data_IF_269302870309
#
_entry.id   IF_269302870309
#
_cell.length_a   1.000
_cell.length_b   1.000
_cell.length_c   1.000
_cell.angle_alpha   90.00
_cell.angle_beta   90.00
_cell.angle_gamma   90.00
#
_symmetry.space_group_name_H-M   'P 1'
#
loop_
_entity.id
_entity.type
_entity.pdbx_description
1 polymer ?
#
# COMPACT_ATOMS: atom_id res chain seq x y z
N UNK A 1 -31.46 -10.66 -17.28
CA UNK A 1 -30.00 -10.74 -17.68
C UNK A 1 -29.50 -12.15 -18.65
N UNK A 2 -29.27 -11.78 -19.60
CA UNK A 2 -28.71 -12.76 -20.71
C UNK A 2 -27.48 -13.96 -19.90
N UNK A 3 -27.69 -15.14 -20.31
CA UNK A 3 -26.76 -16.07 -19.60
C UNK A 3 -25.59 -15.99 -20.21
N UNK A 4 -24.30 -15.26 -21.33
CA UNK A 4 -23.16 -14.29 -21.46
C UNK A 4 -23.23 -13.62 -20.76
N UNK A 5 -23.95 -12.41 -19.53
CA UNK A 5 -23.51 -11.54 -18.88
C UNK A 5 -23.71 -12.19 -17.64
N UNK A 6 -24.13 -13.25 -17.44
CA UNK A 6 -24.41 -13.73 -15.81
C UNK A 6 -22.96 -14.77 -15.83
N UNK A 7 -22.55 -15.38 -17.05
CA UNK A 7 -21.25 -16.18 -17.03
C UNK A 7 -19.99 -14.61 -16.96
N UNK A 8 -19.96 -13.85 -17.29
CA UNK A 8 -18.63 -12.74 -17.80
C UNK A 8 -18.70 -12.31 -15.97
N UNK A 9 -19.99 -12.09 -15.44
CA UNK A 9 -19.94 -11.43 -14.18
C UNK A 9 -19.60 -12.29 -12.91
N UNK A 10 -20.08 -13.30 -12.94
CA UNK A 10 -19.70 -14.58 -12.33
C UNK A 10 -17.84 -15.24 -12.50
N UNK A 11 -17.59 -14.43 -14.15
CA UNK A 11 -15.85 -15.20 -13.94
C UNK A 11 -15.11 -13.97 -13.65
N UNK A 12 -15.25 -13.01 -14.15
CA UNK A 12 -14.51 -11.96 -13.56
C UNK A 12 -14.81 -10.86 -12.55
N UNK A 13 -16.01 -9.80 -12.60
CA UNK A 13 -16.27 -8.77 -11.34
C UNK A 13 -16.60 -10.06 -9.97
N UNK A 14 -17.38 -10.78 -9.98
CA UNK A 14 -17.30 -11.30 -8.71
C UNK A 14 -15.75 -11.94 -7.88
N UNK A 15 -14.91 -11.99 -8.61
CA UNK A 15 -13.69 -12.72 -7.77
C UNK A 15 -12.89 -11.78 -6.79
N UNK A 16 -13.45 -10.87 -8.35
CA UNK A 16 -12.28 -9.05 -7.82
C UNK A 16 -13.23 -8.65 -6.88
N UNK A 17 -14.61 -8.45 -6.91
CA UNK A 17 -14.99 -7.98 -5.37
C UNK A 17 -14.64 -8.90 -4.34
N UNK A 18 -15.17 -10.24 -4.47
CA UNK A 18 -14.67 -11.00 -3.31
C UNK A 18 -13.21 -11.31 -2.74
N UNK A 19 -11.68 -11.01 -3.67
CA UNK A 19 -10.36 -10.76 -2.99
C UNK A 19 -10.52 -9.70 -2.41
N UNK A 20 -11.34 -8.34 -3.23
CA UNK A 20 -10.91 -7.54 -2.90
C UNK A 20 -11.37 -6.44 -1.31
N UNK A 21 -12.64 -7.28 -1.65
CA UNK A 21 -13.69 -6.60 0.45
C UNK A 21 -12.91 -7.18 1.63
N UNK A 22 -11.92 -8.08 1.66
CA UNK A 22 -11.45 -9.19 3.01
C UNK A 22 -10.33 -8.17 3.01
N UNK A 23 -9.11 -7.48 1.51
CA UNK A 23 -8.57 -6.63 1.64
C UNK A 23 -8.73 -4.90 2.31
N UNK A 24 -9.91 -4.91 1.93
CA UNK A 24 -10.33 -3.27 2.38
C UNK A 24 -11.15 -2.86 3.58
N UNK A 25 -11.06 -4.45 4.13
CA UNK A 25 -11.70 -4.87 5.31
C UNK A 25 -10.39 -4.81 6.35
N UNK A 26 -9.42 -5.43 6.01
CA UNK A 26 -8.11 -4.64 6.80
C UNK A 26 -7.11 -4.16 6.68
N UNK A 27 -7.49 -2.56 5.41
CA UNK A 27 -6.80 -1.65 5.34
C UNK A 27 -7.47 -0.60 6.11
N UNK A 28 -8.59 -1.10 6.18
CA UNK A 28 -9.58 -0.15 6.99
C UNK A 28 -9.39 -0.06 8.72
N UNK A 29 -9.25 -1.72 9.08
CA UNK A 29 -8.78 -1.73 10.40
C UNK A 29 -7.28 -1.14 10.91
N UNK A 30 -6.55 -1.14 10.01
CA UNK A 30 -5.41 -0.54 9.64
C UNK A 30 -5.29 1.18 10.14
N UNK A 31 -5.80 2.12 9.21
CA UNK A 31 -6.40 3.26 9.57
C UNK A 31 -7.21 3.34 11.33
N UNK A 32 -7.99 2.34 11.06
CA UNK A 32 -8.45 2.83 12.33
C UNK A 32 -7.94 2.37 13.91
N UNK A 33 -7.09 1.74 14.00
CA UNK A 33 -5.59 1.39 14.16
C UNK A 33 -4.77 2.49 14.60
N UNK A 34 -4.12 3.23 13.53
CA UNK A 34 -3.34 4.30 13.90
C UNK A 34 -4.61 5.59 14.17
N UNK A 35 -5.37 5.51 13.86
CA UNK A 35 -6.65 6.97 14.87
C UNK A 35 -6.47 6.66 16.14
N UNK A 36 -6.35 4.90 16.44
CA UNK A 36 -6.21 4.92 17.96
C UNK A 36 -5.33 5.12 18.65
N UNK A 37 -3.97 4.76 17.83
CA UNK A 37 -2.84 5.05 18.65
C UNK A 37 -2.66 6.26 18.73
N UNK A 38 -2.93 7.51 17.85
CA UNK A 38 -2.70 8.65 17.81
C UNK A 38 -3.50 9.17 19.05
N UNK A 39 -4.88 9.17 19.06
CA UNK A 39 -5.98 9.52 20.08
C UNK A 39 -5.54 9.26 21.59
N UNK A 40 -4.91 8.02 21.44
CA UNK A 40 -4.39 7.60 22.76
C UNK A 40 -3.16 7.87 23.20
N UNK A 41 -1.78 8.44 22.14
CA UNK A 41 -0.89 9.48 22.79
C UNK A 41 -1.20 10.45 23.41
N UNK A 42 -1.70 11.22 21.77
CA UNK A 42 -2.28 12.20 22.42
C UNK A 42 -2.85 13.09 23.62
N UNK A 43 -4.13 11.80 24.20
CA UNK A 43 -4.36 12.12 25.59
C UNK A 43 -3.30 11.91 26.47
N UNK A 44 -2.37 11.37 26.39
CA UNK A 44 -1.07 11.26 27.42
C UNK A 44 -1.00 12.44 27.42
N UNK A 45 0.12 12.57 26.18
CA UNK A 45 0.93 14.05 26.56
C UNK A 45 1.30 14.51 24.84
N UNK A 46 1.22 16.17 24.83
CA UNK A 46 0.98 16.94 23.47
C UNK A 46 2.93 16.12 23.19
N UNK A 47 3.61 16.24 23.68
CA UNK A 47 5.29 16.35 23.39
C UNK A 47 5.76 14.64 23.43
N UNK A 48 4.52 13.75 23.68
CA UNK A 48 4.44 12.30 23.25
C UNK A 48 3.91 12.21 21.95
N UNK A 49 2.80 13.08 21.67
CA UNK A 49 2.08 13.36 20.46
C UNK A 49 3.12 13.48 18.86
N UNK A 50 4.00 14.51 19.50
CA UNK A 50 4.98 15.13 18.72
C UNK A 50 5.96 14.38 18.58
N UNK A 51 6.40 13.65 19.38
CA UNK A 51 7.73 12.52 19.41
C UNK A 51 7.29 11.53 18.37
N UNK A 52 5.88 10.89 18.74
CA UNK A 52 5.25 9.60 17.98
C UNK A 52 5.09 10.32 16.40
N UNK A 53 4.75 11.60 15.92
CA UNK A 53 4.58 11.94 14.76
C UNK A 53 5.53 11.99 13.86
N UNK A 54 7.10 13.08 14.28
CA UNK A 54 7.66 12.69 14.03
C UNK A 54 8.54 11.65 13.26
N UNK A 55 8.38 10.22 14.55
CA UNK A 55 8.85 8.92 14.35
C UNK A 55 7.90 8.30 13.14
N UNK A 56 6.80 8.37 13.44
CA UNK A 56 5.96 7.88 12.35
C UNK A 56 6.25 8.32 10.81
N UNK A 57 6.08 10.10 10.79
CA UNK A 57 6.86 10.49 9.56
C UNK A 57 8.18 9.45 8.78
N UNK A 58 8.67 9.76 9.59
CA UNK A 58 10.41 9.20 9.00
C UNK A 58 9.88 7.05 8.95
N UNK A 59 9.29 6.73 9.38
CA UNK A 59 9.00 5.16 9.71
C UNK A 59 8.26 5.03 7.91
N UNK A 60 6.96 5.71 7.92
CA UNK A 60 5.93 5.53 6.80
C UNK A 60 6.78 5.24 5.52
N UNK A 61 7.58 6.33 5.13
CA UNK A 61 8.28 5.76 3.44
C UNK A 61 8.97 4.53 4.01
N UNK A 62 9.66 4.11 4.82
CA UNK A 62 10.17 2.64 4.88
C UNK A 62 9.28 1.32 4.85
N UNK A 63 8.20 1.71 5.67
CA UNK A 63 7.25 0.96 5.56
C UNK A 63 6.13 0.90 4.28
N UNK A 64 5.96 1.77 3.33
CA UNK A 64 5.83 1.74 2.10
C UNK A 64 6.72 0.94 1.29
N UNK A 65 8.33 1.29 1.20
CA UNK A 65 8.82 0.88 0.61
C UNK A 65 8.90 -0.92 0.90
N UNK A 66 9.04 -1.26 2.53
CA UNK A 66 8.89 -2.65 2.64
C UNK A 66 7.51 -3.29 1.74
N UNK A 67 6.21 -2.52 2.29
CA UNK A 67 4.82 -3.08 1.69
C UNK A 67 5.24 -3.52 -0.07
N UNK A 68 5.71 -2.26 -0.42
CA UNK A 68 5.71 -2.59 -2.23
C UNK A 68 6.63 -3.76 -2.54
N UNK A 69 8.13 -3.80 -1.74
CA UNK A 69 8.71 -5.22 -1.63
C UNK A 69 8.41 -6.39 -1.85
N UNK A 70 7.35 -6.44 -0.90
CA UNK A 70 6.61 -7.74 -0.37
C UNK A 70 5.28 -7.46 -1.56
N UNK A 71 4.60 -6.84 -1.96
CA UNK A 71 3.74 -7.29 -3.06
C UNK A 71 4.52 -8.01 -4.52
N UNK A 72 5.59 -7.24 -4.90
CA UNK A 72 6.20 -8.58 -5.98
C UNK A 72 5.72 -10.21 -5.60
N UNK A 73 5.11 -10.64 -4.60
CA UNK A 73 5.61 -12.17 -4.39
C UNK A 73 3.88 -12.27 -4.76
N UNK A 74 3.23 -11.92 -4.46
CA UNK A 74 1.44 -12.01 -4.71
C UNK A 74 1.56 -12.53 -6.34
N UNK A 75 1.86 -12.02 -7.92
CA UNK A 75 1.48 -12.09 -8.54
C UNK A 75 2.63 -13.60 -9.43
N UNK A 76 3.71 -14.00 -8.66
CA UNK A 76 4.89 -14.87 -8.82
C UNK A 76 3.85 -16.39 -8.23
N UNK A 77 2.98 -16.09 -7.15
CA UNK A 77 2.25 -16.99 -6.29
C UNK A 77 1.34 -17.95 -7.40
N UNK A 78 0.40 -16.78 -7.53
CA UNK A 78 -0.57 -16.60 -8.18
C UNK A 78 -0.62 -17.19 -9.55
N UNK A 79 0.12 -16.48 -10.27
CA UNK A 79 0.69 -17.62 -11.88
C UNK A 79 1.08 -18.86 -11.31
N UNK A 80 1.74 -19.40 -10.55
CA UNK A 80 2.37 -20.69 -10.36
C UNK A 80 0.52 -21.49 -9.78
N UNK A 81 0.24 -20.91 -8.96
CA UNK A 81 -1.02 -21.89 -8.25
C UNK A 81 -2.21 -21.59 -9.74
N UNK A 82 -2.46 -20.70 -10.71
CA UNK A 82 -2.77 -20.71 -12.23
C UNK A 82 -2.45 -22.16 -13.17
N UNK A 83 -1.35 -22.42 -12.86
CA UNK A 83 -0.76 -22.98 -13.68
C UNK A 83 -0.29 -24.41 -13.03
N UNK A 84 -1.01 -24.75 -12.03
CA UNK A 84 -1.31 -26.13 -10.89
C UNK A 84 -0.28 -26.42 -9.93
N UNK A 85 0.72 -25.65 -10.62
CA UNK A 85 2.51 -25.80 -9.37
C UNK A 85 2.10 -25.44 -8.49
N UNK A 86 1.65 -26.14 -7.50
CA UNK A 86 1.36 -25.57 -5.71
C UNK A 86 2.88 -25.58 -5.25
N UNK A 87 3.55 -27.27 -5.27
CA UNK A 87 4.66 -27.12 -4.92
C UNK A 87 6.04 -25.94 -5.16
N UNK A 88 5.90 -25.54 -6.34
CA UNK A 88 6.69 -24.48 -6.50
C UNK A 88 6.19 -23.15 -6.13
N UNK A 89 4.85 -22.86 -5.19
CA UNK A 89 4.23 -21.76 -5.06
C UNK A 89 5.13 -21.55 -3.81
N UNK A 90 4.93 -22.85 -3.13
CA UNK A 90 5.54 -23.11 -1.70
C UNK A 90 7.30 -22.49 -1.67
N UNK A 91 7.89 -23.39 -2.74
CA UNK A 91 9.54 -22.97 -2.80
C UNK A 91 9.08 -21.87 -2.92
N UNK A 92 8.63 -20.72 -4.14
CA UNK A 92 8.37 -19.12 -3.93
C UNK A 92 8.40 -18.48 -2.85
N UNK A 93 7.63 -18.64 -2.13
CA UNK A 93 7.31 -18.32 -0.38
C UNK A 93 8.63 -18.02 0.22
N UNK A 94 9.34 -19.44 -0.11
CA UNK A 94 10.48 -19.55 0.75
C UNK A 94 11.61 -18.65 0.47
N UNK A 95 11.96 -18.35 -0.53
CA UNK A 95 12.79 -17.27 -1.64
C UNK A 95 12.06 -15.95 -0.97
N UNK A 96 10.65 -15.89 -0.97
CA UNK A 96 10.30 -14.49 -0.77
C UNK A 96 10.23 -13.83 0.53
N UNK A 97 10.26 -14.98 1.22
CA UNK A 97 10.79 -14.66 2.78
C UNK A 97 12.33 -14.08 2.92
N UNK A 98 13.18 -15.29 2.25
CA UNK A 98 14.44 -14.33 2.47
C UNK A 98 14.64 -13.06 2.24
N UNK A 99 14.30 -12.90 0.73
CA UNK A 99 14.28 -11.76 0.18
C UNK A 99 14.11 -10.66 0.90
N UNK A 100 12.53 -10.47 1.44
CA UNK A 100 12.00 -9.75 1.98
C UNK A 100 12.34 -9.52 3.82
N UNK A 101 12.75 -10.32 4.34
CA UNK A 101 13.80 -10.02 5.59
C UNK A 101 14.95 -9.38 5.31
N UNK A 102 16.27 -10.39 4.41
CA UNK A 102 17.15 -9.33 4.06
C UNK A 102 16.78 -7.74 3.39
N UNK A 103 15.68 -7.76 2.94
CA UNK A 103 15.55 -6.06 2.41
C UNK A 103 15.17 -5.74 3.47
N UNK A 104 14.46 -6.47 4.72
CA UNK A 104 14.29 -5.64 6.18
C UNK A 104 15.23 -4.91 6.94
N UNK A 105 16.44 -5.71 6.99
CA UNK A 105 17.18 -5.68 7.27
C UNK A 105 17.87 -4.96 7.19
N UNK A 106 18.21 -4.20 5.71
CA UNK A 106 18.85 -3.64 5.25
C UNK A 106 18.00 -2.31 4.92
N UNK A 107 17.01 -1.88 5.16
CA UNK A 107 15.93 -0.93 5.99
C UNK A 107 16.26 -0.59 7.04
N UNK A 108 16.62 -1.33 7.72
CA UNK A 108 16.84 -1.38 9.42
C UNK A 108 18.30 -0.71 9.50
N UNK A 109 18.90 -1.00 8.45
CA UNK A 109 20.46 -0.25 8.73
C UNK A 109 20.33 0.88 8.32
N UNK A 110 19.25 1.41 7.30
CA UNK A 110 19.67 2.80 7.33
C UNK A 110 18.74 3.29 8.17
N UNK A 111 17.69 3.20 8.76
CA UNK A 111 17.50 3.40 9.80
C UNK A 111 18.35 3.81 11.01
N UNK A 112 18.70 2.59 11.68
CA UNK A 112 20.31 2.51 12.33
C UNK A 112 21.24 3.80 12.29
N UNK A 113 21.83 3.83 11.05
CA UNK A 113 22.38 4.96 10.43
C UNK A 113 21.37 6.64 10.73
N UNK A 114 20.43 6.21 10.33
CA UNK A 114 19.41 8.03 10.80
C UNK A 114 19.36 7.84 12.38
N UNK A 115 19.16 7.09 12.95
CA UNK A 115 19.52 7.21 14.44
C UNK A 115 20.73 7.86 15.09
N UNK A 116 21.61 7.78 14.73
CA UNK A 116 22.47 7.94 14.90
C UNK A 116 22.58 9.57 14.44
N UNK A 117 22.02 10.32 13.63
CA UNK A 117 21.77 11.94 12.95
C UNK A 117 20.34 12.17 14.06
N UNK A 118 20.00 11.68 14.92
CA UNK A 118 18.55 11.95 15.44
C UNK A 118 18.29 13.23 16.26
N UNK A 119 19.43 13.73 16.50
CA UNK A 119 19.90 14.80 17.20
C UNK A 119 20.06 16.61 16.18
N UNK A 120 20.40 16.07 15.21
CA UNK A 120 20.92 16.76 13.82
C UNK A 120 19.58 16.64 13.20
N UNK A 121 18.50 16.09 13.11
CA UNK A 121 16.87 16.28 12.59
C UNK A 121 16.36 17.80 12.71
N UNK A 122 17.04 18.29 13.67
CA UNK A 122 16.00 20.09 14.13
C UNK A 122 14.65 19.75 14.91
N UNK A 123 14.66 18.35 15.58
CA UNK A 123 13.59 18.52 16.89
C UNK A 123 14.03 19.08 18.49
N UNK A 124 12.84 19.99 18.94
CA UNK A 124 12.98 19.83 20.06
C UNK A 124 13.93 19.17 21.02
N UNK A 125 15.06 19.50 21.90
CA UNK A 125 15.43 18.79 22.62
C UNK A 125 14.83 18.10 23.64
N UNK A 126 13.56 18.90 24.15
CA UNK A 126 12.46 18.45 25.21
C UNK A 126 12.21 17.07 24.50
N UNK A 127 11.97 16.47 23.36
CA UNK A 127 10.82 15.55 22.58
C UNK A 127 12.11 14.49 22.34
N UNK A 128 13.39 14.78 22.75
CA UNK A 128 14.38 13.95 21.97
C UNK A 128 14.18 12.79 23.14
N UNK A 129 14.50 12.71 24.13
CA UNK A 129 14.23 11.67 25.10
C UNK A 129 12.93 10.52 25.13
N UNK A 130 12.30 10.78 24.23
CA UNK A 130 11.01 10.24 24.02
C UNK A 130 10.68 9.39 22.99
N UNK A 131 11.69 9.93 21.80
CA UNK A 131 11.77 9.76 20.45
C UNK A 131 12.85 8.66 20.08
N UNK A 132 13.96 8.60 20.78
CA UNK A 132 15.04 7.44 21.07
C UNK A 132 14.19 6.29 21.04
N UNK A 133 14.20 6.02 22.73
CA UNK A 133 13.22 4.83 22.56
C UNK A 133 12.38 3.80 21.85
N UNK A 134 11.19 5.11 21.18
CA UNK A 134 9.95 4.97 20.63
C UNK A 134 10.82 4.86 19.29
N UNK A 135 11.17 5.22 18.48
CA UNK A 135 12.25 4.73 17.30
C UNK A 135 13.25 3.93 17.06
N UNK A 136 13.51 3.30 18.02
CA UNK A 136 14.37 2.15 18.19
C UNK A 136 13.30 0.78 18.15
N UNK A 137 12.09 0.74 19.28
CA UNK A 137 10.83 -0.11 19.17
C UNK A 137 10.61 -0.20 18.25
N UNK A 138 9.80 0.80 17.15
CA UNK A 138 8.96 0.51 15.91
C UNK A 138 9.65 0.39 14.71
N UNK A 139 11.46 0.69 14.80
CA UNK A 139 12.47 0.14 14.19
C UNK A 139 12.67 -1.45 14.11
N UNK A 140 12.74 -2.07 14.87
CA UNK A 140 12.69 -3.39 15.32
C UNK A 140 11.49 -4.31 14.98
N UNK A 141 9.98 -3.13 14.50
CA UNK A 141 9.30 -4.32 14.58
C UNK A 141 8.58 -4.37 12.69
N UNK A 142 10.25 -3.32 12.20
CA UNK A 142 10.26 -3.86 10.65
C UNK A 142 10.41 -5.13 10.81
N UNK A 143 11.00 -5.78 10.70
CA UNK A 143 11.28 -7.15 10.53
C UNK A 143 10.05 -8.63 10.52
N UNK A 144 9.18 -7.83 11.99
CA UNK A 144 7.91 -8.94 11.76
C UNK A 144 6.61 -8.00 10.58
N UNK A 145 6.85 -6.78 10.76
CA UNK A 145 6.14 -5.80 9.23
C UNK A 145 6.48 -6.81 7.68
N UNK A 146 7.59 -7.65 7.75
CA UNK A 146 8.45 -8.04 6.40
C UNK A 146 8.04 -9.44 6.47
N UNK A 147 8.25 -9.83 7.81
CA UNK A 147 7.68 -11.49 7.94
C UNK A 147 6.27 -11.56 7.40
N UNK A 148 5.54 -10.41 8.14
CA UNK A 148 3.68 -10.83 8.21
C UNK A 148 3.57 -10.46 6.66
N UNK A 149 4.04 -9.37 6.24
CA UNK A 149 3.60 -9.06 4.59
C UNK A 149 3.81 -9.84 3.68
N UNK A 150 5.07 -10.78 3.83
CA UNK A 150 5.27 -11.78 3.08
C UNK A 150 4.58 -13.22 3.18
N UNK A 151 4.18 -13.22 4.16
CA UNK A 151 3.41 -14.33 4.24
C UNK A 151 1.66 -14.16 3.80
N UNK A 152 1.32 -13.10 4.12
CA UNK A 152 0.04 -12.44 3.58
C UNK A 152 -0.19 -12.74 2.15
N UNK A 153 1.09 -11.43 1.55
CA UNK A 153 1.07 -11.88 0.17
C UNK A 153 1.08 -13.19 -0.68
N UNK A 154 1.35 -14.09 0.09
CA UNK A 154 1.37 -15.87 -0.43
C UNK A 154 0.27 -15.69 0.24
N UNK A 155 -0.54 -15.71 1.28
CA UNK A 155 -1.95 -16.10 1.29
C UNK A 155 -2.83 -15.47 0.13
N UNK A 156 -2.81 -13.98 0.30
CA UNK A 156 -3.62 -13.52 -0.95
C UNK A 156 -3.39 -14.05 -2.31
N UNK A 157 -2.07 -14.32 -2.80
CA UNK A 157 -1.60 -15.20 -3.87
C UNK A 157 -2.25 -16.34 -4.11
N UNK A 158 -2.63 -17.30 -3.43
CA UNK A 158 -3.66 -18.31 -3.73
C UNK A 158 -4.82 -18.11 -3.36
N UNK A 159 -5.12 -16.56 -3.41
CA UNK A 159 -6.49 -16.27 -3.36
C UNK A 159 -7.17 -16.85 -1.76
N UNK A 160 -6.19 -16.27 -0.96
CA UNK A 160 -7.31 -16.91 0.42
C UNK A 160 -7.42 -15.28 1.18
N UNK A 161 -7.81 -14.27 0.37
CA UNK A 161 -7.27 -12.43 1.32
C UNK A 161 -7.85 -12.48 2.56
N UNK A 162 -9.02 -13.53 3.14
CA UNK A 162 -9.53 -13.69 4.18
C UNK A 162 -8.82 -14.01 5.59
N UNK A 163 -7.78 -14.61 5.30
CA UNK A 163 -6.55 -15.41 6.22
C UNK A 163 -6.18 -13.79 6.70
N UNK A 164 -5.26 -13.00 5.59
CA UNK A 164 -4.52 -12.08 6.13
C UNK A 164 -5.56 -10.84 6.72
N UNK A 165 -6.95 -10.71 6.15
CA UNK A 165 -7.70 -9.54 7.03
C UNK A 165 -8.15 -10.22 8.89
N UNK A 166 -8.22 -11.33 8.89
CA UNK A 166 -8.71 -11.63 10.41
C UNK A 166 -7.35 -11.89 11.55
N UNK A 167 -6.16 -11.89 10.96
CA UNK A 167 -4.94 -11.83 11.62
C UNK A 167 -4.75 -10.43 12.07
N UNK A 168 -5.16 -9.50 10.65
CA UNK A 168 -4.72 -7.83 10.84
C UNK A 168 -5.53 -7.19 11.95
N UNK A 169 -7.07 -7.69 11.86
CA UNK A 169 -8.15 -7.26 12.90
C UNK A 169 -7.69 -7.76 14.54
N UNK A 170 -7.35 -9.13 14.55
CA UNK A 170 -6.48 -9.51 15.54
C UNK A 170 -5.79 -8.81 16.41
N UNK A 171 -4.32 -8.53 15.12
CA UNK A 171 -3.56 -7.37 15.58
C UNK A 171 -3.56 -6.29 15.89
N UNK A 172 -4.80 -5.81 15.13
CA UNK A 172 -5.97 -4.15 15.81
C UNK A 172 -6.27 -4.36 17.21
N UNK A 173 -7.09 -5.52 17.75
CA UNK A 173 -7.21 -5.34 18.79
C UNK A 173 -6.34 -5.44 20.45
N UNK A 174 -5.31 -6.26 19.66
CA UNK A 174 -4.42 -6.76 20.52
C UNK A 174 -3.38 -5.47 20.81
N UNK A 175 -3.54 -4.64 19.59
CA UNK A 175 -2.60 -3.41 19.74
C UNK A 175 -3.10 -2.34 20.93
N UNK A 176 -4.67 -1.92 20.30
CA UNK A 176 -5.62 -0.50 20.89
C UNK A 176 -5.33 -1.22 22.22
N UNK A 177 -5.78 -2.83 22.52
CA UNK A 177 -5.95 -3.20 24.45
C UNK A 177 -4.66 -2.93 24.72
N UNK A 178 -3.36 -3.55 24.60
CA UNK A 178 -2.36 -2.94 24.69
C UNK A 178 -1.31 -1.92 24.73
N UNK A 179 -2.03 -1.02 23.49
CA UNK A 179 -1.82 0.74 24.25
C UNK A 179 -2.27 1.05 25.67
N UNK A 180 -3.56 0.70 25.73
CA UNK A 180 -4.93 1.06 26.64
C UNK A 180 -3.61 0.64 28.04
N UNK A 181 -3.33 -1.29 28.42
CA UNK A 181 -2.62 -1.35 29.02
C UNK A 181 -1.51 0.04 29.28
N UNK A 182 -0.25 -0.17 28.29
CA UNK A 182 0.98 0.07 28.72
C UNK A 182 1.17 2.12 28.67
N UNK A 183 0.59 2.45 27.82
CA UNK A 183 0.55 4.08 28.18
C UNK A 183 -0.12 3.87 29.24
N UNK A 184 -0.83 3.68 29.71
CA UNK A 184 -1.67 4.35 31.10
C UNK A 184 -0.92 4.07 32.35
N UNK A 185 -0.78 2.65 32.54
CA UNK A 185 -0.22 1.79 33.48
C UNK A 185 -0.67 1.15 34.17
N UNK A 186 -1.99 0.26 33.26
CA UNK A 186 -3.16 -0.33 34.04
C UNK A 186 -2.90 -1.88 34.57
N UNK A 187 -3.66 -2.22 35.84
CA UNK A 187 -3.02 -3.16 36.46
C UNK A 187 -1.86 -3.34 37.29
N UNK A 188 -1.36 -4.57 36.77
CA UNK A 188 0.51 -4.76 37.31
C UNK A 188 1.22 -4.02 36.34
N UNK A 189 1.05 -3.13 35.53
CA UNK A 189 1.80 -2.71 33.94
C UNK A 189 2.57 -1.60 34.39
N UNK A 190 3.93 -1.50 34.18
CA UNK A 190 4.13 -0.10 34.74
C UNK A 190 3.57 1.05 33.31
N UNK A 191 3.51 2.54 33.79
CA UNK A 191 3.38 3.57 33.18
C UNK A 191 4.27 3.87 32.26
N UNK A 192 4.23 2.96 31.29
CA UNK A 192 5.48 3.40 29.60
C UNK A 192 5.31 4.83 28.87
N UNK A 193 3.83 5.03 29.08
CA UNK A 193 3.31 6.13 28.22
C UNK A 193 4.17 6.09 26.82
N UNK A 194 4.54 7.08 25.80
CA UNK A 194 4.47 6.27 24.23
C UNK A 194 5.72 5.29 24.18
N UNK A 195 6.58 5.02 24.83
CA UNK A 195 7.63 3.73 25.12
C UNK A 195 6.38 2.87 25.00
N UNK A 196 5.25 2.38 25.76
CA UNK A 196 4.01 1.29 25.71
C UNK A 196 3.76 1.10 24.84
N UNK A 197 3.17 2.61 23.86
CA UNK A 197 2.36 2.81 22.48
C UNK A 197 3.34 1.90 21.16
N UNK A 198 4.79 2.36 21.33
CA UNK A 198 5.94 1.15 20.47
C UNK A 198 6.01 -0.29 20.95
N UNK A 199 5.98 -0.35 22.02
CA UNK A 199 6.02 -1.87 22.63
C UNK A 199 4.54 -2.81 22.69
N UNK A 200 3.62 -2.03 22.33
CA UNK A 200 2.08 -3.02 21.75
C UNK A 200 2.12 -2.97 20.97
N UNK A 201 2.42 -1.84 19.59
CA UNK A 201 3.07 -2.31 18.24
C UNK A 201 3.80 -2.90 17.68
N UNK A 202 5.18 -3.26 18.63
CA UNK A 202 6.33 -4.51 18.29
C UNK A 202 5.13 -5.10 18.82
N UNK A 203 4.52 -5.75 20.06
CA UNK A 203 4.19 -6.95 20.56
C UNK A 203 2.91 -7.10 19.44
N UNK A 204 2.29 -6.75 18.90
CA UNK A 204 0.89 -6.93 18.06
C UNK A 204 1.88 -7.42 16.75
N UNK A 205 2.88 -6.53 16.02
CA UNK A 205 3.41 -7.26 15.05
C UNK A 205 3.92 -8.79 14.99
N UNK A 206 4.20 -8.93 16.36
CA UNK A 206 5.13 -10.38 16.38
C UNK A 206 4.18 -11.50 16.35
N UNK A 207 3.13 -10.74 17.01
CA UNK A 207 1.58 -11.87 17.20
C UNK A 207 1.42 -11.83 16.07
N UNK A 208 0.79 -10.90 15.10
CA UNK A 208 0.25 -11.02 14.00
C UNK A 208 1.04 -12.07 12.97
N UNK A 209 2.48 -12.01 12.87
CA UNK A 209 3.43 -12.82 12.06
C UNK A 209 3.50 -14.62 12.43
N UNK A 210 3.69 -14.73 13.77
CA UNK A 210 3.34 -16.16 14.66
C UNK A 210 1.61 -16.86 14.09
N UNK A 211 0.65 -15.80 14.70
CA UNK A 211 -0.34 -16.62 13.92
C UNK A 211 -0.58 -17.03 12.39
N UNK A 212 0.08 -15.84 12.02
CA UNK A 212 0.33 -16.36 10.10
C UNK A 212 1.05 -17.92 9.79
N UNK A 213 2.36 -17.78 10.73
CA UNK A 213 3.01 -19.00 10.59
C UNK A 213 2.15 -20.37 11.37
N UNK A 214 1.67 -19.95 12.45
CA UNK A 214 0.93 -20.99 12.84
C UNK A 214 -0.01 -21.68 11.77
N UNK A 215 -0.88 -20.69 11.18
CA UNK A 215 -1.77 -20.81 10.33
C UNK A 215 -1.51 -21.67 9.21
N UNK A 216 -0.39 -21.11 8.81
CA UNK A 216 0.09 -21.92 7.68
C UNK A 216 0.64 -23.19 7.52
N UNK A 217 1.51 -23.63 8.91
CA UNK A 217 2.16 -24.51 9.32
C UNK A 217 0.87 -25.86 10.06
N UNK A 218 -0.40 -25.60 10.74
CA UNK A 218 -1.46 -26.49 11.14
C UNK A 218 -2.21 -26.65 10.24
N UNK A 219 -2.50 -25.80 9.24
CA UNK A 219 -4.04 -25.86 7.98
C UNK A 219 -3.75 -27.06 7.09
N UNK A 220 -3.96 -27.99 6.50
CA UNK A 220 -3.94 -29.39 6.06
C UNK A 220 -4.46 -28.67 4.54
N UNK A 221 -5.01 -27.52 4.36
CA UNK A 221 -4.89 -26.96 3.17
C UNK A 221 -3.87 -26.45 2.32
N UNK A 222 -2.62 -26.37 3.48
CA UNK A 222 -1.19 -25.76 3.03
C UNK A 222 -0.05 -26.65 2.68
N UNK A 223 -0.52 -28.40 3.06
CA UNK A 223 0.35 -29.11 2.92
C UNK A 223 1.11 -29.46 1.45
N UNK A 224 0.56 -29.20 0.75
CA UNK A 224 1.13 -29.23 -0.50
C UNK A 224 2.37 -27.71 -1.09
N UNK A 225 1.64 -26.88 -0.56
CA UNK A 225 2.87 -25.95 -0.55
C UNK A 225 3.96 -25.97 0.53
N UNK A 226 3.88 -26.18 1.98
CA UNK A 226 4.96 -26.60 2.66
C UNK A 226 5.47 -27.50 2.38
N UNK A 227 4.88 -28.63 1.55
CA UNK A 227 5.92 -29.61 0.79
C UNK A 227 7.22 -29.22 -0.22
N UNK A 228 6.35 -28.02 -0.99
CA UNK A 228 7.55 -27.55 -1.61
C UNK A 228 8.37 -26.78 -0.65
N UNK A 229 8.10 -26.19 0.15
CA UNK A 229 8.70 -24.98 0.97
C UNK A 229 9.99 -25.78 1.64
N UNK A 230 9.63 -27.02 1.74
CA UNK A 230 10.86 -27.73 2.61
C UNK A 230 11.98 -28.24 1.68
N UNK A 231 11.02 -29.04 0.45
CA UNK A 231 12.07 -29.63 -0.55
C UNK A 231 12.78 -28.39 -1.53
N UNK A 232 12.54 -27.42 -1.68
CA UNK A 232 13.23 -26.35 -2.25
C UNK A 232 14.18 -25.96 -1.81
N UNK A 233 15.23 -26.41 -2.61
CA UNK A 233 16.47 -26.13 -2.20
C UNK A 233 17.04 -24.32 -2.63
N UNK A 234 17.58 -24.05 -1.60
CA UNK A 234 18.10 -22.22 -1.98
C UNK A 234 19.30 -22.40 -3.49
N UNK A 235 18.39 -21.16 -4.10
CA UNK A 235 19.35 -20.90 -5.38
C UNK A 235 19.70 -19.44 -5.57
N UNK A 236 20.46 -18.94 -5.63
CA UNK A 236 20.92 -17.59 -6.25
C UNK A 236 20.14 -17.33 -7.57
N UNK A 237 19.94 -17.97 -7.95
CA UNK A 237 19.00 -17.60 -9.54
C UNK A 237 17.69 -17.05 -8.96
N UNK A 238 16.94 -17.88 -8.33
CA UNK A 238 15.85 -18.10 -7.72
C UNK A 238 16.04 -16.28 -6.57
N UNK A 239 16.51 -16.36 -5.80
CA UNK A 239 16.91 -15.04 -5.20
C UNK A 239 16.61 -14.03 -6.13
N UNK A 240 17.26 -14.20 -6.84
CA UNK A 240 17.88 -12.77 -7.57
C UNK A 240 16.58 -11.95 -8.55
N UNK A 241 15.56 -13.27 -9.07
CA UNK A 241 14.47 -13.51 -9.65
C UNK A 241 13.54 -13.13 -9.05
N UNK A 242 13.09 -12.96 -7.36
CA UNK A 242 12.16 -12.51 -6.87
C UNK A 242 12.77 -11.08 -6.57
N UNK A 243 13.94 -10.92 -6.07
CA UNK A 243 14.45 -9.35 -6.67
C UNK A 243 14.22 -8.39 -7.24
N UNK A 244 14.45 -9.06 -8.76
CA UNK A 244 14.10 -8.67 -9.76
C UNK A 244 12.73 -7.99 -10.21
N UNK A 245 11.76 -8.56 -9.28
CA UNK A 245 10.64 -8.71 -9.52
C UNK A 245 9.76 -7.56 -8.28
N UNK A 246 10.16 -7.73 -7.25
CA UNK A 246 9.61 -6.74 -5.63
C UNK A 246 10.50 -5.56 -5.90
N UNK A 247 11.84 -4.92 -6.39
CA UNK A 247 12.46 -4.14 -5.85
C UNK A 247 11.92 -3.10 -7.21
N UNK A 248 11.56 -3.08 -8.30
CA UNK A 248 10.72 -2.29 -9.11
C UNK A 248 9.68 -1.83 -8.37
N UNK A 249 8.62 -2.46 -7.70
CA UNK A 249 7.61 -2.34 -7.28
C UNK A 249 8.07 -1.24 -5.70
N UNK A 250 8.96 -2.04 -4.60
CA UNK A 250 9.64 -1.09 -4.10
C UNK A 250 9.80 0.51 -4.39
N UNK A 251 10.26 0.80 -4.96
CA UNK A 251 10.68 1.85 -5.78
C UNK A 251 9.51 3.06 -6.34
N UNK A 252 8.71 1.91 -6.92
CA UNK A 252 7.23 2.82 -7.37
C UNK A 252 6.53 3.40 -6.06
N UNK A 253 6.09 2.59 -5.57
CA UNK A 253 5.49 2.87 -3.77
C UNK A 253 6.41 3.94 -3.21
N UNK A 254 8.09 3.88 -2.79
CA UNK A 254 8.62 5.02 -2.71
C UNK A 254 8.91 6.06 -2.92
N UNK A 255 8.48 6.01 -4.56
CA UNK A 255 8.70 7.25 -5.01
C UNK A 255 7.19 8.21 -5.10
N UNK A 256 6.38 7.46 -5.30
CA UNK A 256 4.82 7.87 -4.89
C UNK A 256 4.40 8.83 -3.71
N UNK A 257 5.20 7.83 -2.37
CA UNK A 257 4.98 8.31 -1.40
C UNK A 257 5.67 9.41 -1.13
N UNK A 258 6.77 9.45 -1.41
CA UNK A 258 8.18 10.58 -1.74
C UNK A 258 7.63 11.61 -1.97
N UNK A 259 6.89 11.52 -3.41
CA UNK A 259 6.07 12.85 -3.92
C UNK A 259 5.20 13.54 -2.92
N UNK A 260 4.40 13.24 -2.22
CA UNK A 260 3.19 13.36 -1.42
C UNK A 260 4.30 14.27 -0.11
N UNK A 261 5.05 13.45 0.55
CA UNK A 261 6.11 14.35 0.62
C UNK A 261 6.33 15.49 0.74
N UNK A 262 6.97 15.33 -0.23
CA UNK A 262 7.50 16.70 -1.29
C UNK A 262 6.68 17.59 -0.97
N UNK A 263 5.65 17.36 -1.67
CA UNK A 263 4.41 18.18 -1.90
C UNK A 263 3.71 18.86 -0.71
N UNK A 264 4.07 18.05 0.20
CA UNK A 264 3.63 18.64 1.60
C UNK A 264 4.48 19.20 2.65
N UNK A 265 5.70 19.44 1.72
CA UNK A 265 6.65 20.42 2.46
C UNK A 265 6.73 21.86 1.97
N UNK A 266 6.47 21.78 0.59
CA UNK A 266 5.99 22.71 -0.15
C UNK A 266 4.70 23.20 -0.51
N UNK A 267 3.49 22.67 0.59
CA UNK A 267 2.35 23.86 1.46
C UNK A 267 2.97 23.84 2.04
N UNK A 268 4.04 23.36 3.21
CA UNK A 268 4.23 24.24 4.35
C UNK A 268 5.20 25.27 3.89
N UNK A 269 5.33 25.50 2.74
CA UNK A 269 6.53 27.01 2.38
C UNK A 269 5.04 27.42 1.89
N UNK A 270 4.15 27.70 1.92
CA UNK A 270 2.74 28.37 1.18
C UNK A 270 2.22 29.02 2.44
N UNK A 271 2.93 28.42 3.52
CA UNK A 271 1.82 28.93 5.01
C UNK A 271 0.89 27.60 5.38
N UNK A 272 0.82 28.54 7.04
CA UNK A 272 -0.07 27.14 8.02
C UNK A 272 -1.74 26.64 7.11
N UNK A 273 -2.28 27.95 6.52
CA UNK A 273 -3.81 27.69 6.09
C UNK A 273 -3.74 26.25 4.87
N UNK A 274 -2.77 26.79 4.06
CA UNK A 274 -2.23 25.58 2.58
C UNK A 274 -1.90 24.52 3.14
N UNK A 275 -0.92 24.27 4.39
CA UNK A 275 -0.40 23.16 4.79
C UNK A 275 -1.83 22.49 5.59
N UNK A 276 -2.38 23.00 6.39
CA UNK A 276 -3.40 22.30 6.77
C UNK A 276 -4.48 21.85 6.13
N UNK A 277 -4.86 23.02 5.01
CA UNK A 277 -5.54 22.26 3.72
C UNK A 277 -5.06 21.09 2.97
N UNK A 278 -3.63 20.87 2.65
CA UNK A 278 -3.03 19.70 2.24
C UNK A 278 -3.44 18.64 2.97
N UNK A 279 -3.08 18.68 4.10
CA UNK A 279 -3.50 17.93 5.17
C UNK A 279 -5.07 17.75 5.03
N UNK A 280 -5.96 18.33 5.66
CA UNK A 280 -7.45 17.61 5.53
C UNK A 280 -7.47 16.52 3.80
N UNK A 281 -7.51 17.83 2.94
CA UNK A 281 -7.31 16.95 1.41
C UNK A 281 -6.74 15.83 1.13
N UNK A 282 -5.32 15.26 1.67
CA UNK A 282 -4.27 13.97 1.25
C UNK A 282 -5.29 13.01 2.81
N UNK A 283 -6.11 13.80 3.53
CA UNK A 283 -6.30 12.71 4.18
C UNK A 283 -7.93 11.83 3.98
N UNK A 284 -8.42 12.65 3.34
CA UNK A 284 -9.91 12.64 2.49
C UNK A 284 -9.20 11.70 1.50
N UNK A 285 -8.15 12.00 0.49
CA UNK A 285 -7.62 11.51 -0.66
C UNK A 285 -7.62 10.21 -0.40
N UNK A 286 -6.58 9.91 0.43
CA UNK A 286 -5.93 8.31 1.27
C UNK A 286 -7.26 7.55 1.44
N UNK A 287 -8.66 7.74 1.62
CA UNK A 287 -9.57 6.50 1.92
C UNK A 287 -10.18 6.41 0.83
N UNK A 288 -10.26 7.27 -0.69
CA UNK A 288 -10.59 6.67 -2.13
C UNK A 288 -9.14 5.95 -2.59
N UNK A 289 -8.15 5.95 -2.56
CA UNK A 289 -6.62 5.32 -2.40
C UNK A 289 -6.95 3.87 -1.64
N UNK A 290 -7.22 3.93 -0.38
CA UNK A 290 -7.32 2.40 -0.12
C UNK A 290 -8.64 1.68 -0.50
N UNK A 291 -9.78 2.05 -0.82
CA UNK A 291 -10.13 1.18 -1.42
C UNK A 291 -10.14 0.96 -3.14
N UNK A 292 -9.10 1.51 -3.76
CA UNK A 292 -9.10 1.17 -5.00
C UNK A 292 -8.07 0.15 -5.13
N UNK A 293 -6.82 0.66 -4.12
CA UNK A 293 -5.66 -0.32 -4.07
C UNK A 293 -6.09 -2.00 -3.51
N UNK A 294 -7.21 -1.72 -2.68
CA UNK A 294 -7.72 -3.33 -2.50
C UNK A 294 -8.32 -4.04 -3.01
N UNK A 295 -9.25 -3.45 -3.97
CA UNK A 295 -9.99 -4.15 -5.10
C UNK A 295 -8.64 -4.35 -6.44
N UNK A 296 -7.86 -3.42 -6.38
CA UNK A 296 -6.64 -3.36 -7.17
C UNK A 296 -5.82 -4.83 -6.85
N UNK A 297 -5.50 -5.24 -5.65
CA UNK A 297 -4.61 -6.47 -5.25
C UNK A 297 -6.26 -7.82 -5.60
N UNK A 298 -6.92 -7.50 -5.93
CA UNK A 298 -7.71 -8.65 -6.49
C UNK A 298 -7.97 -8.59 -8.33
N UNK A 299 -7.67 -7.32 -9.01
CA UNK A 299 -7.47 -7.58 -10.09
C UNK A 299 -5.73 -8.39 -10.60
N UNK A 300 -5.00 -7.94 -9.47
CA UNK A 300 -3.15 -8.29 -9.60
C UNK A 300 -3.67 -10.10 -9.34
N UNK A 301 -4.02 -10.67 -8.65
CA UNK A 301 -4.39 -11.99 -8.26
C UNK A 301 -4.94 -12.62 -9.21
N UNK A 302 -6.01 -11.68 -9.90
CA UNK A 302 -7.02 -12.61 -10.93
C UNK A 302 -6.34 -12.91 -11.91
N UNK A 303 -5.33 -11.24 -12.66
CA UNK A 303 -5.15 -11.46 -13.89
C UNK A 303 -3.46 -12.46 -13.92
N UNK A 304 -2.45 -12.63 -12.57
CA UNK A 304 -1.73 -13.00 -12.34
C UNK A 304 -2.38 -14.85 -12.44
N UNK A 305 -3.42 -14.75 -12.18
CA UNK A 305 -3.61 -16.25 -12.04
C UNK A 305 -4.12 -16.44 -14.03
N UNK A 306 -4.28 -16.17 -14.90
CA UNK A 306 -4.97 -16.08 -15.80
C UNK A 306 -3.80 -15.65 -16.93
N UNK A 307 -2.88 -14.95 -16.51
CA UNK A 307 -1.77 -14.73 -17.13
C UNK A 307 -0.34 -16.33 -17.22
N UNK A 308 -0.50 -17.03 -15.90
CA UNK A 308 0.07 -18.58 -15.36
C UNK A 308 -0.43 -19.54 -16.44
N UNK A 309 -1.66 -19.20 -16.82
CA UNK A 309 -2.68 -19.82 -17.71
C UNK A 309 -2.74 -20.00 -19.14
N UNK A 310 -1.45 -18.86 -19.44
CA UNK A 310 -1.50 -18.21 -20.69
C UNK A 310 -2.89 -17.65 -21.52
N UNK A 311 -4.16 -17.80 -20.49
CA UNK A 311 -5.26 -17.31 -20.70
C UNK A 311 -4.95 -15.26 -21.45
N UNK A 312 -4.81 -15.02 -21.72
CA UNK A 312 -5.04 -13.44 -22.43
C UNK A 312 -6.06 -13.18 -22.86
N UNK A 313 -7.16 -13.86 -23.23
CA UNK A 313 -8.62 -13.23 -22.90
C UNK A 313 -8.81 -12.91 -22.01
N UNK A 314 -8.75 -13.59 -21.00
CA UNK A 314 -9.21 -13.77 -19.38
C UNK A 314 -8.66 -12.71 -18.63
N UNK A 315 -7.07 -12.49 -19.30
CA UNK A 315 -6.53 -11.27 -18.78
C UNK A 315 -7.32 -10.21 -18.73
N UNK A 316 -7.48 -9.84 -20.49
CA UNK A 316 -7.93 -8.51 -21.09
C UNK A 316 -9.01 -8.47 -20.36
N UNK A 317 -10.10 -9.15 -20.04
CA UNK A 317 -11.34 -9.47 -19.92
C UNK A 317 -11.76 -9.17 -18.16
N UNK A 318 -10.70 -9.78 -17.25
CA UNK A 318 -10.30 -9.55 -16.10
C UNK A 318 -9.72 -7.77 -15.66
N UNK A 319 -8.76 -7.49 -16.76
CA UNK A 319 -8.39 -5.71 -16.34
C UNK A 319 -9.60 -5.05 -16.89
N UNK A 320 -10.67 -5.01 -17.65
CA UNK A 320 -11.78 -4.77 -18.32
C UNK A 320 -12.82 -4.38 -17.23
N UNK A 321 -13.03 -5.57 -16.67
CA UNK A 321 -14.05 -5.50 -15.22
C UNK A 321 -13.10 -4.92 -14.32
N UNK A 322 -11.58 -4.68 -13.93
CA UNK A 322 -11.26 -3.92 -12.81
C UNK A 322 -11.19 -2.20 -13.43
N UNK A 323 -11.24 -2.18 -14.50
CA UNK A 323 -11.72 -0.24 -14.64
C UNK A 323 -12.97 -0.18 -14.50
N UNK A 324 -13.62 -1.00 -14.86
CA UNK A 324 -15.28 -0.70 -14.74
C UNK A 324 -15.77 -0.24 -12.89
N UNK A 325 -14.93 -1.52 -11.97
CA UNK A 325 -14.81 -1.30 -10.46
C UNK A 325 -14.52 -0.49 -10.47
N UNK A 326 -13.35 0.34 -10.29
CA UNK A 326 -12.73 0.85 -10.00
C UNK A 326 -13.21 2.52 -10.55
N UNK A 327 -13.75 2.66 -11.83
CA UNK A 327 -14.35 3.77 -11.84
C UNK A 327 -15.50 3.99 -11.60
N UNK A 328 -16.21 3.11 -11.14
CA UNK A 328 -17.66 3.14 -10.64
C UNK A 328 -17.48 3.36 -9.05
N UNK A 329 -16.46 2.36 -8.38
CA UNK A 329 -16.12 3.36 -6.80
C UNK A 329 -15.65 4.82 -7.14
N UNK A 330 -14.63 5.36 -8.01
CA UNK A 330 -14.38 6.91 -8.21
C UNK A 330 -15.55 7.62 -8.16
N UNK A 331 -16.59 7.22 -8.86
CA UNK A 331 -17.25 7.67 -9.15
C UNK A 331 -18.44 8.04 -8.07
N UNK A 332 -18.27 6.93 -7.60
CA UNK A 332 -19.12 7.55 -5.78
C UNK A 332 -18.34 7.98 -5.25
N UNK A 333 -17.15 7.81 -4.97
CA UNK A 333 -16.39 8.48 -4.22
C UNK A 333 -16.41 10.07 -4.56
N UNK A 334 -16.39 10.60 -5.82
CA UNK A 334 -16.65 12.18 -6.51
C UNK A 334 -17.82 12.15 -6.24
N UNK A 335 -18.59 11.94 -6.30
CA UNK A 335 -20.45 12.44 -5.69
C UNK A 335 -20.67 12.90 -4.35
N UNK A 336 -19.78 11.08 -3.59
CA UNK A 336 -19.40 11.72 -2.14
C UNK A 336 -19.08 13.10 -1.62
N UNK A 337 -17.72 13.36 -2.27
CA UNK A 337 -16.81 14.71 -2.37
C UNK A 337 -17.95 15.81 -3.23
N UNK A 338 -18.44 15.65 -4.50
CA UNK A 338 -18.89 17.07 -4.42
C UNK A 338 -20.33 17.38 -3.78
N UNK A 339 -21.19 16.64 -3.42
CA UNK A 339 -22.61 16.78 -2.59
C UNK A 339 -22.28 16.96 -1.33
N UNK A 340 -21.40 16.30 -0.45
CA UNK A 340 -21.04 16.37 1.31
C UNK A 340 -19.60 16.65 1.22
N UNK A 341 -19.02 17.02 0.63
CA UNK A 341 -17.67 17.36 0.91
C UNK A 341 -17.15 19.02 1.99
N UNK A 342 -18.73 19.84 1.74
CA UNK A 342 -18.50 21.00 3.30
C UNK A 342 -18.86 19.86 4.06
N UNK A 343 -19.91 19.48 4.42
CA UNK A 343 -20.03 18.51 5.58
C UNK A 343 -18.62 17.82 6.15
N UNK A 344 -18.27 17.19 5.20
CA UNK A 344 -16.79 16.50 5.41
C UNK A 344 -15.69 17.02 6.42
N UNK A 345 -15.40 17.99 5.44
CA UNK A 345 -14.42 19.12 5.88
C UNK A 345 -15.10 19.42 6.88
N UNK A 346 -15.83 20.26 7.60
CA UNK A 346 -16.50 21.17 8.63
C UNK A 346 -16.48 19.53 9.73
N UNK A 347 -15.99 18.45 9.39
CA UNK A 347 -15.71 17.55 11.05
C UNK A 347 -14.08 17.02 10.71
N UNK A 348 -13.05 18.14 10.02
CA UNK A 348 -12.23 18.17 10.71
C UNK A 348 -11.17 19.40 10.74
N UNK A 349 -12.13 19.84 10.35
CA UNK A 349 -11.63 21.67 11.00
C UNK A 349 -13.04 22.68 11.00
N UNK A 350 -12.69 23.60 12.15
CA UNK A 350 -13.78 24.56 12.23
C UNK A 350 -13.11 26.34 11.55
N UNK A 351 -11.90 25.94 11.11
CA UNK A 351 -11.07 27.16 11.00
C UNK A 351 -11.76 27.40 9.07
N UNK A 352 -12.32 29.25 9.11
CA UNK A 352 -13.19 28.95 7.56
C UNK A 352 -11.85 29.41 6.79
N UNK A 353 -11.07 29.19 7.16
CA UNK A 353 -10.09 29.78 6.24
C UNK A 353 -9.57 28.38 5.04
N UNK A 354 -9.10 27.62 6.23
CA UNK A 354 -8.75 26.21 5.81
C UNK A 354 -10.27 25.79 5.13
N UNK A 355 -11.48 26.10 5.29
CA UNK A 355 -12.75 25.36 4.89
C UNK A 355 -12.89 26.24 3.49
N UNK A 356 -12.95 27.46 3.77
CA UNK A 356 -13.00 28.00 2.13
C UNK A 356 -11.83 27.23 0.82
N UNK A 357 -10.46 27.74 1.73
CA UNK A 357 -9.55 27.05 0.71
C UNK A 357 -9.68 25.65 0.26
N UNK A 358 -10.16 24.33 0.90
CA UNK A 358 -10.82 23.04 1.04
C UNK A 358 -11.62 22.94 -0.04
N UNK A 359 -12.64 23.90 0.01
CA UNK A 359 -13.63 23.96 -0.82
C UNK A 359 -13.31 24.14 -2.50
N UNK A 360 -12.64 25.15 -2.41
CA UNK A 360 -11.52 24.84 -3.95
C UNK A 360 -11.29 23.84 -4.56
N UNK A 361 -10.77 22.91 -3.66
CA UNK A 361 -10.15 21.83 -4.16
C UNK A 361 -10.71 20.30 -4.20
N UNK A 362 -12.53 20.87 -3.87
CA UNK A 362 -13.24 19.56 -4.33
C UNK A 362 -13.21 19.30 -5.90
N UNK A 363 -13.17 20.11 -7.08
CA UNK A 363 -12.84 19.66 -8.14
C UNK A 363 -11.49 18.99 -8.67
N UNK A 364 -10.24 19.52 -8.23
CA UNK A 364 -8.80 18.97 -8.42
C UNK A 364 -8.98 17.76 -7.89
N UNK A 365 -10.01 17.35 -6.43
CA UNK A 365 -9.72 16.02 -6.17
C UNK A 365 -10.60 15.18 -6.70
N UNK A 366 -11.26 15.36 -7.62
CA UNK A 366 -12.26 14.85 -7.99
C UNK A 366 -11.61 13.92 -9.56
N UNK A 367 -10.63 15.05 -10.16
CA UNK A 367 -9.67 14.62 -10.79
C UNK A 367 -8.74 13.89 -10.38
N UNK A 368 -7.87 14.01 -9.76
CA UNK A 368 -7.34 12.93 -8.47
C UNK A 368 -7.74 11.87 -8.20
N UNK A 369 -9.48 11.73 -7.92
CA UNK A 369 -9.38 10.32 -7.74
C UNK A 369 -9.80 9.31 -8.79
N UNK A 370 -10.11 9.90 -9.96
CA UNK A 370 -10.38 9.74 -11.28
C UNK A 370 -9.00 9.14 -11.77
N UNK A 371 -8.29 9.71 -11.85
CA UNK A 371 -6.70 9.48 -12.21
C UNK A 371 -6.21 8.25 -11.14
N UNK A 372 -6.26 8.54 -9.63
CA UNK A 372 -5.40 7.32 -8.99
C UNK A 372 -6.54 6.03 -9.46
N UNK A 373 -7.58 5.79 -9.54
CA UNK A 373 -8.25 4.62 -9.92
C UNK A 373 -7.78 4.25 -11.02
N UNK A 374 -7.63 5.09 -12.08
CA UNK A 374 -6.95 4.59 -13.58
C UNK A 374 -5.80 4.37 -13.14
N UNK A 375 -4.79 4.67 -12.72
CA UNK A 375 -3.41 4.16 -12.27
C UNK A 375 -3.18 3.26 -11.26
N UNK A 376 -4.05 2.87 -10.63
CA UNK A 376 -4.12 1.48 -9.49
C UNK A 376 -4.68 0.69 -10.37
N UNK A 377 -5.77 0.90 -11.31
CA UNK A 377 -6.24 -0.30 -12.43
C UNK A 377 -4.93 -1.18 -13.07
N UNK A 378 -4.38 0.37 -14.06
CA UNK A 378 -3.43 -0.36 -14.86
C UNK A 378 -1.85 -0.94 -14.17
N UNK A 379 -1.45 -0.50 -13.17
CA UNK A 379 -0.41 -0.91 -12.07
C UNK A 379 -0.33 -2.35 -11.51
N UNK A 380 -1.89 -2.32 -11.10
CA UNK A 380 -2.14 -3.78 -10.84
C UNK A 380 -2.05 -4.57 -11.90
N UNK A 381 -3.20 -4.49 -13.15
CA UNK A 381 -2.89 -5.35 -13.73
C UNK A 381 -1.58 -5.87 -14.81
N UNK A 382 -0.58 -4.56 -14.30
CA UNK A 382 0.78 -4.85 -15.23
C UNK A 382 1.76 -5.44 -13.93
N UNK A 383 1.31 -5.17 -12.99
CA UNK A 383 1.84 -6.08 -11.96
C UNK A 383 1.77 -7.59 -12.16
N UNK A 384 0.25 -7.81 -11.95
CA UNK A 384 -0.19 -9.40 -12.33
C UNK A 384 0.57 -10.16 -13.44
N UNK A 385 0.71 -8.93 -14.91
CA UNK A 385 1.67 -10.03 -15.81
C UNK A 385 3.33 -10.27 -15.40
N UNK A 386 3.75 -9.56 -13.98
CA UNK A 386 5.10 -9.26 -13.81
C UNK A 386 5.76 -8.47 -14.98
N UNK A 387 5.06 -7.55 -15.10
CA UNK A 387 6.48 -6.58 -16.46
C UNK A 387 6.56 -5.39 -14.97
N UNK A 388 7.14 -5.65 -14.58
CA UNK A 388 7.23 -4.83 -13.03
C UNK A 388 8.01 -3.81 -13.10
N UNK A 389 9.22 -3.69 -14.25
CA UNK A 389 10.47 -2.77 -14.87
C UNK A 389 9.60 -1.95 -15.37
N UNK A 390 8.69 -1.67 -15.80
CA UNK A 390 7.87 -0.70 -16.41
C UNK A 390 7.16 0.42 -15.66
N UNK A 391 6.91 -0.07 -14.33
CA UNK A 391 6.11 0.31 -13.19
C UNK A 391 7.01 0.79 -12.81
N UNK A 392 8.60 0.95 -12.30
CA UNK A 392 9.62 1.81 -12.33
C UNK A 392 9.49 3.41 -12.95
N UNK A 393 9.73 3.03 -13.73
CA UNK A 393 10.02 4.11 -14.54
C UNK A 393 8.98 4.87 -15.21
N UNK A 394 7.45 4.71 -14.96
CA UNK A 394 6.13 5.36 -15.00
C UNK A 394 6.44 5.91 -13.52
N UNK A 395 6.86 5.21 -12.67
CA UNK A 395 6.56 6.14 -11.29
C UNK A 395 7.61 7.38 -10.97
N UNK A 396 8.83 7.48 -11.70
CA UNK A 396 9.11 8.30 -11.94
C UNK A 396 9.35 8.89 -12.84
N UNK A 397 8.91 9.30 -14.08
CA UNK A 397 8.41 9.98 -14.52
C UNK A 397 7.06 10.59 -14.31
N UNK A 398 6.36 9.82 -14.18
CA UNK A 398 5.22 10.67 -13.60
C UNK A 398 4.84 11.18 -11.90
N UNK A 399 6.06 10.76 -11.08
CA UNK A 399 5.85 11.67 -9.73
C UNK A 399 7.25 12.70 -9.32
N UNK A 400 8.34 11.87 -9.93
CA UNK A 400 9.74 12.65 -9.97
C UNK A 400 9.30 13.92 -11.07
N UNK A 401 9.46 13.48 -12.83
CA UNK A 401 10.17 14.36 -13.36
C UNK A 401 9.00 15.08 -13.29
N UNK A 402 7.31 14.90 -13.50
CA UNK A 402 6.16 15.72 -13.80
C UNK A 402 5.93 16.45 -12.42
N UNK A 403 5.14 15.21 -11.66
CA UNK A 403 4.22 16.24 -10.63
C UNK A 403 5.17 17.13 -10.07
N UNK A 404 6.16 16.53 -9.18
CA UNK A 404 7.13 17.51 -8.14
C UNK A 404 7.43 18.76 -8.91
N UNK A 405 8.22 19.44 -10.01
CA UNK A 405 8.34 20.07 -11.05
C UNK A 405 7.08 21.24 -11.19
N UNK A 406 5.75 19.89 -11.86
CA UNK A 406 4.54 20.95 -12.20
C UNK A 406 4.17 21.75 -10.87
N UNK A 407 3.88 20.59 -9.93
CA UNK A 407 3.83 21.05 -8.19
C UNK A 407 4.15 22.87 -8.03
N UNK A 408 5.67 22.68 -8.29
CA UNK A 408 6.17 23.66 -8.09
C UNK A 408 5.77 24.87 -8.88
N UNK A 409 5.95 24.66 -10.35
CA UNK A 409 5.23 25.50 -11.26
C UNK A 409 4.29 26.40 -10.84
N UNK A 410 3.18 25.58 -10.41
CA UNK A 410 2.04 26.31 -10.31
C UNK A 410 1.72 26.53 -8.65
N UNK A 411 1.96 26.15 -8.29
CA UNK A 411 2.11 26.54 -6.77
C UNK A 411 2.93 28.37 -6.56
N UNK A 412 4.20 28.23 -7.27
CA UNK A 412 4.52 29.34 -6.48
C UNK A 412 4.42 30.37 -7.83
N UNK A 413 5.71 30.25 -9.12
CA UNK A 413 4.80 31.22 -9.90
C UNK A 413 3.77 31.15 -10.84
N UNK A 414 3.05 30.49 -10.55
CA UNK A 414 1.93 30.51 -10.99
C UNK A 414 0.52 31.02 -10.22
N UNK A 415 1.13 31.18 -8.56
CA UNK A 415 0.68 31.64 -7.75
C UNK A 415 -0.82 30.88 -7.61
N UNK A 416 -0.89 29.99 -7.69
CA UNK A 416 -2.30 28.51 -7.55
C UNK A 416 -2.15 28.36 -6.10
N UNK A 417 -1.06 28.45 -5.39
CA UNK A 417 -0.97 27.70 -3.96
C UNK A 417 -1.13 26.61 -3.65
N UNK A 418 -2.00 25.97 -2.97
CA UNK A 418 -2.36 24.74 -2.31
C UNK A 418 -2.69 24.32 -3.59
N UNK A 419 -3.73 24.51 -4.38
CA UNK A 419 -4.49 23.92 -5.81
C UNK A 419 -3.59 23.90 -6.94
N UNK A 420 -2.88 24.60 -7.21
CA UNK A 420 -1.89 24.24 -8.11
C UNK A 420 -0.74 22.98 -7.57
N UNK A 421 -0.72 22.59 -6.34
CA UNK A 421 0.09 21.06 -5.93
C UNK A 421 -1.12 19.90 -6.29
N UNK A 422 -1.98 20.19 -5.55
CA UNK A 422 -3.49 19.06 -6.02
C UNK A 422 -3.43 19.23 -7.65
N UNK A 423 -3.42 19.80 -8.50
CA UNK A 423 -3.42 19.91 -10.37
C UNK A 423 -2.69 18.97 -10.81
N UNK A 424 -1.24 19.32 -10.58
CA UNK A 424 0.18 18.78 -10.34
C UNK A 424 -0.60 16.97 -10.13
N UNK A 425 -0.63 16.88 -9.03
CA UNK A 425 -1.09 15.46 -8.95
C UNK A 425 -2.35 14.63 -9.75
N UNK A 426 -3.32 15.59 -9.84
CA UNK A 426 -4.03 15.25 -10.70
C UNK A 426 -3.27 15.05 -12.38
N UNK A 427 -2.49 15.87 -12.52
CA UNK A 427 -1.48 15.67 -13.95
C UNK A 427 -0.43 14.40 -14.25
N UNK A 428 -0.01 14.26 -13.19
CA UNK A 428 0.79 13.33 -12.39
C UNK A 428 0.42 11.73 -12.80
N UNK A 429 -1.19 11.79 -11.83
CA UNK A 429 -1.98 10.60 -11.97
C UNK A 429 -2.37 10.11 -13.57
N UNK A 430 -3.20 10.90 -13.85
CA UNK A 430 -3.26 10.73 -15.18
C UNK A 430 -2.45 10.52 -16.50
N UNK A 431 -1.17 11.10 -16.17
CA UNK A 431 -0.18 10.67 -17.33
C UNK A 431 0.41 8.99 -16.83
N UNK A 432 0.45 8.99 -15.53
CA UNK A 432 0.46 7.88 -14.80
C UNK A 432 -0.31 6.22 -15.41
N UNK A 433 -1.68 7.06 -14.80
CA UNK A 433 -2.35 5.84 -15.81
C UNK A 433 -2.51 5.61 -16.92
N UNK A 434 -1.96 6.75 -18.06
CA UNK A 434 -2.14 6.44 -19.63
C UNK A 434 -0.72 6.03 -19.97
N UNK A 435 0.60 6.18 -19.24
CA UNK A 435 1.78 5.36 -19.32
C UNK A 435 1.57 4.14 -18.89
N UNK A 436 1.04 3.66 -17.74
CA UNK A 436 0.41 1.79 -17.34
C UNK A 436 -0.11 1.56 -18.29
N UNK A 437 -1.30 1.84 -18.67
CA UNK A 437 -2.58 1.46 -19.66
C UNK A 437 -2.20 0.94 -21.07
N UNK A 438 -0.82 2.46 -21.84
CA UNK A 438 -0.05 1.73 -22.85
C UNK A 438 0.91 1.04 -22.59
N UNK A 439 1.58 0.76 -21.44
CA UNK A 439 2.49 -0.68 -21.32
C UNK A 439 1.51 -1.93 -20.95
N UNK A 440 0.54 -2.15 -20.39
CA UNK A 440 -0.08 -2.69 -20.36
C UNK A 440 -0.57 -3.52 -21.45
N UNK A 441 -1.34 -2.70 -22.63
CA UNK A 441 -1.43 -2.91 -24.01
C UNK A 441 -0.70 -3.32 -24.52
N UNK A 442 0.70 -2.61 -24.79
CA UNK A 442 1.87 -3.23 -25.53
C UNK A 442 2.42 -4.91 -25.23
N UNK A 443 2.03 -5.17 -23.83
CA UNK A 443 2.49 -6.52 -22.98
C UNK A 443 1.22 -7.18 -23.71
N UNK A 444 0.11 -6.59 -23.75
CA UNK A 444 -1.48 -8.03 -24.76
C UNK A 444 -0.94 -8.25 -25.60
N UNK A 445 -0.57 -6.79 -26.81
CA UNK A 445 -0.42 -7.26 -27.81
C UNK A 445 1.08 -9.01 -28.29
N UNK A 446 1.71 -8.00 -27.45
CA UNK A 446 3.24 -9.12 -27.64
C UNK A 446 2.63 -10.40 -27.45
N UNK A 447 2.25 -10.70 -26.31
CA UNK A 447 1.40 -12.23 -25.79
C UNK A 447 0.80 -12.44 -26.65
N UNK A 448 -0.60 -11.93 -27.55
CA UNK A 448 -1.40 -12.29 -28.34
C UNK A 448 -0.58 -12.90 -29.58
N UNK A 449 0.51 -12.18 -30.11
CA UNK A 449 1.27 -12.41 -31.50
C UNK A 449 1.86 -13.92 -31.19
N UNK A 450 2.70 -14.49 -29.93
CA UNK A 450 3.48 -15.25 -29.43
C UNK A 450 2.71 -16.34 -29.28
N UNK A 451 0.97 -16.29 -29.06
CA UNK A 451 0.53 -17.55 -29.44
C UNK A 451 -0.21 -18.04 -30.82
N UNK A 452 -0.19 -17.10 -31.98
CA UNK A 452 -0.26 -17.31 -33.39
C UNK A 452 0.59 -17.77 -33.65
N UNK A 453 2.07 -17.59 -33.80
CA UNK A 453 2.90 -18.11 -33.75
C UNK A 453 3.54 -19.64 -33.93
N UNK A 454 2.70 -20.52 -32.60
CA UNK A 454 3.20 -21.20 -31.77
C UNK A 454 1.99 -22.33 -32.30
N UNK A 455 0.79 -21.50 -32.83
CA UNK A 455 -0.58 -21.97 -33.52
C UNK A 455 -0.48 -23.20 -35.46
N UNK A 456 0.87 -22.82 -35.80
CA UNK A 456 1.33 -22.88 -37.21
C UNK A 456 1.73 -23.43 -37.57
N UNK A 457 2.75 -24.67 -36.34
CA UNK A 457 3.49 -25.76 -36.71
C UNK A 457 3.01 -27.02 -35.53
N UNK A 458 1.52 -27.28 -36.20
CA UNK A 458 1.35 -28.77 -35.16
C UNK A 458 0.74 -29.30 -36.46
#
# INVERSE_FOLDING_TARGET
MNATTANTWNRYYRPILQLGVPIAIGQLGVIIMGFADTMMVGRFSTDALAAASFVNAVFNLFVYMMLGYSYGLTPLISSLVGQGRRAEAGGTLKYGLICNLVFALLLMLILGVGYCFIDRMGQPAEILPLVRPYYLTIGASLLFVALFNALRQFTDGISETSTGMWVILVGNVLNIAGNFVLIYGVGPFPRLGLLGAGVSTLTARIIMAVIMVALLLGRKRYAAYRQGFCQSAVRTASLLYINRQSFPISLQMGMESGAFTVSGIMAGWLGAVDLATYQVMITLGGLGFLLYYSFGSGITIRVAHFYGQNDWSSVRSTTRAGVFILLGMAAISSMIFYFGGEFIIHGFTSDPAVISLSLTLILPMILYQLGDSMQICFANALRGTSHVMAMMWVAFVSYVVVNIPVGYLLAFPCGLGVVGLYLAFSIGLILAASLFAWNFYKVMRIGCIGKRGNGVTG
#
